data_IF_509676868668
#
_entry.id   IF_509676868668
#
_cell.length_a   1.000
_cell.length_b   1.000
_cell.length_c   1.000
_cell.angle_alpha   90.00
_cell.angle_beta   90.00
_cell.angle_gamma   90.00
#
_symmetry.space_group_name_H-M   'P 1'
#
loop_
_entity.id
_entity.type
_entity.pdbx_description
1 polymer ?
#
# COMPACT_ATOMS: atom_id res chain seq x y z
N UNK A 1 -1.71 27.53 24.51
CA UNK A 1 -3.68 27.16 23.64
C UNK A 1 -3.05 28.72 23.12
N UNK A 2 -1.92 29.19 22.22
CA UNK A 2 -2.24 30.16 21.27
C UNK A 2 -1.30 29.53 19.89
N UNK A 3 -1.06 28.21 20.00
CA UNK A 3 0.15 27.60 19.03
C UNK A 3 -0.92 26.76 18.14
N UNK A 4 -2.22 26.55 18.47
CA UNK A 4 -3.00 25.86 17.80
C UNK A 4 -4.12 27.25 16.59
N UNK A 5 -4.45 28.50 16.94
CA UNK A 5 -4.59 29.57 15.99
C UNK A 5 -4.09 29.77 15.03
N UNK A 6 -2.46 29.95 14.83
CA UNK A 6 -1.55 29.65 13.45
C UNK A 6 -1.23 28.65 12.89
N UNK A 7 -1.07 27.37 13.72
CA UNK A 7 -0.87 26.52 12.66
C UNK A 7 -2.17 25.85 12.21
N UNK A 8 -2.87 25.92 12.82
CA UNK A 8 -4.67 25.06 12.00
C UNK A 8 -4.55 25.55 10.41
N UNK A 9 -4.28 26.83 10.44
CA UNK A 9 -4.57 27.33 8.99
C UNK A 9 -3.66 27.58 8.15
N UNK A 10 -2.54 27.37 8.59
CA UNK A 10 -1.22 27.38 7.49
C UNK A 10 -1.27 25.53 7.41
N UNK A 11 -1.88 25.09 7.84
CA UNK A 11 -1.84 23.46 7.48
C UNK A 11 -2.93 23.39 6.62
N UNK A 12 -3.98 24.11 6.76
CA UNK A 12 -5.27 23.72 6.07
C UNK A 12 -5.04 24.45 5.10
N UNK A 13 -4.57 25.51 4.57
CA UNK A 13 -3.99 26.36 3.02
C UNK A 13 -3.18 25.72 2.39
N UNK A 14 -2.20 25.05 3.45
CA UNK A 14 -1.04 24.04 2.57
C UNK A 14 -1.77 23.14 2.17
N UNK A 15 -2.62 22.33 2.86
CA UNK A 15 -3.59 21.07 2.58
C UNK A 15 -4.28 21.49 1.33
N UNK A 16 -4.66 22.72 1.33
CA UNK A 16 -5.51 23.00 0.18
C UNK A 16 -4.81 23.36 -1.12
N UNK A 17 -3.88 24.04 -1.51
CA UNK A 17 -2.77 23.51 -2.09
C UNK A 17 -2.09 22.76 -2.72
N UNK A 18 -2.25 21.63 -2.02
CA UNK A 18 -1.84 20.33 -2.20
C UNK A 18 -2.76 19.29 -2.35
N UNK A 19 -4.47 19.55 -2.26
CA UNK A 19 -5.19 18.65 -2.81
C UNK A 19 -5.59 19.44 -4.10
N UNK A 20 -5.07 20.23 -4.40
CA UNK A 20 -5.25 21.14 -5.82
C UNK A 20 -6.87 21.35 -5.74
N UNK A 21 -7.60 21.92 -4.76
CA UNK A 21 -8.86 22.51 -4.79
C UNK A 21 -8.72 24.16 -5.20
N UNK A 22 -7.49 25.00 -4.45
CA UNK A 22 -6.78 26.06 -4.91
C UNK A 22 -6.98 26.43 -6.32
N UNK A 23 -6.24 25.42 -6.78
CA UNK A 23 -6.05 25.68 -8.48
C UNK A 23 -7.24 25.77 -8.81
N UNK A 24 -8.71 24.86 -9.13
CA UNK A 24 -9.90 24.43 -9.20
C UNK A 24 -10.60 25.85 -9.25
N UNK A 25 -10.44 26.47 -7.48
CA UNK A 25 -10.95 27.70 -7.37
C UNK A 25 -10.56 29.16 -8.63
N UNK A 26 -9.27 29.02 -8.75
CA UNK A 26 -8.38 30.33 -8.97
C UNK A 26 -9.23 29.84 -10.39
N UNK A 27 -9.66 28.77 -11.23
CA UNK A 27 -9.98 28.55 -12.84
C UNK A 27 -11.10 28.72 -12.64
N UNK A 28 -12.27 28.76 -11.76
CA UNK A 28 -13.53 29.40 -12.00
C UNK A 28 -13.55 30.89 -11.75
N UNK A 29 -12.61 31.44 -11.25
CA UNK A 29 -12.58 33.18 -10.98
C UNK A 29 -11.95 33.48 -12.08
N UNK A 30 -10.90 33.00 -12.76
CA UNK A 30 -10.31 33.28 -14.35
C UNK A 30 -11.89 32.95 -15.15
N UNK A 31 -12.56 32.06 -15.33
CA UNK A 31 -13.48 31.65 -16.40
C UNK A 31 -14.83 32.81 -15.98
N UNK A 32 -15.04 33.21 -14.62
CA UNK A 32 -15.95 34.52 -14.51
C UNK A 32 -15.36 35.52 -14.98
N UNK A 33 -14.23 36.08 -15.00
CA UNK A 33 -13.49 37.21 -15.19
C UNK A 33 -13.55 37.32 -16.80
N UNK A 34 -13.15 36.53 -17.45
CA UNK A 34 -12.94 36.59 -18.82
C UNK A 34 -14.66 35.99 -19.80
N UNK A 35 -15.31 35.77 -18.56
CA UNK A 35 -17.16 35.79 -19.19
C UNK A 35 -17.62 37.09 -18.91
N UNK A 36 -17.25 37.51 -18.15
CA UNK A 36 -18.09 38.90 -17.75
C UNK A 36 -16.74 40.21 -19.12
N UNK A 37 -15.31 39.35 -19.35
CA UNK A 37 -14.87 40.03 -20.10
C UNK A 37 -15.53 40.49 -21.78
N UNK A 38 -15.81 39.34 -22.38
CA UNK A 38 -16.53 38.49 -23.37
C UNK A 38 -17.56 39.46 -23.44
N UNK A 39 -18.95 39.59 -22.28
CA UNK A 39 -19.32 40.04 -22.28
C UNK A 39 -20.06 41.98 -22.79
N UNK A 40 -18.72 42.45 -22.08
CA UNK A 40 -18.04 44.03 -22.12
C UNK A 40 -17.59 43.94 -23.74
N UNK A 41 -16.87 42.68 -24.38
CA UNK A 41 -16.38 42.97 -25.45
C UNK A 41 -17.93 43.14 -26.70
N UNK A 42 -18.83 41.82 -26.09
CA UNK A 42 -20.04 41.73 -27.04
C UNK A 42 -21.05 42.98 -26.89
N UNK A 43 -21.13 43.78 -25.70
CA UNK A 43 -21.75 45.35 -26.05
C UNK A 43 -20.91 46.35 -26.86
N UNK A 44 -19.68 46.74 -26.86
CA UNK A 44 -18.80 47.32 -27.79
C UNK A 44 -18.96 46.74 -28.60
N UNK A 45 -19.19 45.72 -29.33
CA UNK A 45 -19.13 44.75 -30.99
C UNK A 45 -20.59 45.84 -31.39
N UNK A 46 -21.28 45.31 -30.46
CA UNK A 46 -22.92 45.62 -30.85
C UNK A 46 -23.34 47.83 -31.14
N UNK A 47 -22.33 47.98 -30.48
CA UNK A 47 -22.74 49.19 -30.40
C UNK A 47 -21.45 50.02 -31.89
N UNK A 48 -20.58 49.28 -31.68
CA UNK A 48 -19.84 49.38 -33.36
C UNK A 48 -20.06 49.42 -34.45
N UNK A 49 -21.08 48.15 -34.02
CA UNK A 49 -21.98 47.62 -35.39
C UNK A 49 -23.14 48.42 -35.60
N UNK A 50 -24.05 48.59 -34.98
CA UNK A 50 -25.00 50.23 -34.44
C UNK A 50 -24.69 51.27 -35.79
N UNK A 51 -23.07 51.72 -35.05
CA UNK A 51 -22.57 52.68 -35.42
C UNK A 51 -22.61 52.66 -36.92
N UNK A 52 -22.23 52.04 -37.49
CA UNK A 52 -21.51 51.77 -38.36
C UNK A 52 -22.83 51.26 -39.57
N UNK A 53 -23.71 50.28 -39.40
CA UNK A 53 -24.77 50.59 -39.82
C UNK A 53 -25.64 51.79 -40.23
N UNK A 54 -25.54 52.75 -39.05
CA UNK A 54 -26.47 53.80 -38.76
C UNK A 54 -25.63 55.24 -40.24
N UNK A 55 -24.37 54.81 -40.19
CA UNK A 55 -23.57 55.45 -40.89
C UNK A 55 -23.12 54.67 -42.66
N UNK A 56 -23.49 53.72 -42.83
CA UNK A 56 -24.04 53.29 -44.03
C UNK A 56 -25.23 53.88 -44.56
N UNK A 57 -26.40 54.15 -43.82
CA UNK A 57 -28.04 54.35 -44.08
C UNK A 57 -27.68 55.77 -44.48
N UNK A 58 -26.94 56.76 -43.49
CA UNK A 58 -26.48 58.06 -43.89
C UNK A 58 -26.01 58.28 -45.36
N UNK A 59 -25.20 57.35 -45.31
CA UNK A 59 -24.19 57.82 -46.95
C UNK A 59 -25.08 56.88 -48.30
N UNK A 60 -26.15 56.10 -47.94
CA UNK A 60 -26.90 55.45 -48.57
C UNK A 60 -28.08 56.45 -49.01
N UNK A 61 -28.31 57.49 -48.24
CA UNK A 61 -29.29 58.54 -48.02
C UNK A 61 -28.59 59.73 -48.70
N UNK A 62 -27.75 60.02 -48.56
CA UNK A 62 -26.87 61.32 -49.56
C UNK A 62 -26.61 60.96 -50.58
N UNK A 63 -26.30 59.44 -51.01
CA UNK A 63 -25.38 59.02 -52.52
C UNK A 63 -27.14 58.97 -53.20
N UNK A 64 -27.86 58.70 -52.31
CA UNK A 64 -29.32 59.05 -53.49
C UNK A 64 -30.10 59.99 -54.02
N UNK A 65 -29.46 60.99 -53.03
CA UNK A 65 -29.80 62.87 -53.28
C UNK A 65 -28.64 63.12 -53.99
N UNK A 66 -27.38 63.11 -53.85
CA UNK A 66 -26.63 63.46 -54.92
C UNK A 66 -26.88 62.77 -56.43
N UNK A 67 -27.09 61.45 -56.31
CA UNK A 67 -27.18 60.94 -57.47
C UNK A 67 -28.56 61.87 -58.65
N UNK A 68 -29.88 61.76 -57.54
CA UNK A 68 -31.01 62.80 -58.12
C UNK A 68 -30.92 63.90 -58.24
N UNK A 69 -29.98 64.60 -57.82
CA UNK A 69 -29.21 66.02 -58.57
C UNK A 69 -28.29 65.79 -59.71
N UNK A 70 -27.54 65.20 -59.63
CA UNK A 70 -26.80 64.53 -60.78
C UNK A 70 -27.55 64.13 -62.08
N UNK A 71 -28.44 63.44 -62.22
CA UNK A 71 -29.75 63.46 -63.03
C UNK A 71 -30.09 64.22 -63.79
N UNK A 72 -30.67 65.34 -62.68
CA UNK A 72 -31.30 66.62 -63.28
C UNK A 72 -30.58 67.48 -63.45
N UNK A 73 -29.45 67.55 -63.84
CA UNK A 73 -28.27 68.59 -64.08
C UNK A 73 -28.68 69.71 -64.73
N UNK A 74 -29.24 69.60 -65.83
CA UNK A 74 -29.72 70.18 -67.11
C UNK A 74 -30.76 71.43 -66.62
N UNK A 75 -31.14 71.23 -65.47
CA UNK A 75 -32.66 72.40 -64.72
C UNK A 75 -32.19 72.30 -63.63
N UNK A 76 -31.60 72.74 -63.18
CA UNK A 76 -30.38 73.35 -62.18
C UNK A 76 -30.53 74.77 -61.92
N UNK A 77 -31.74 74.71 -60.49
CA UNK A 77 -31.39 76.20 -60.16
C UNK A 77 -29.96 76.65 -59.44
N UNK A 78 -29.64 77.87 -59.07
CA UNK A 78 -29.31 78.11 -58.44
C UNK A 78 -29.17 77.66 -57.17
N UNK A 79 -30.09 77.10 -56.19
CA UNK A 79 -30.39 76.85 -55.54
C UNK A 79 -29.83 75.32 -54.93
N UNK A 80 -29.88 74.61 -56.66
CA UNK A 80 -29.61 73.19 -56.51
C UNK A 80 -28.13 73.16 -56.40
N UNK A 81 -27.31 73.66 -56.94
CA UNK A 81 -25.68 74.43 -56.91
C UNK A 81 -25.70 74.26 -55.54
N UNK A 82 -26.14 75.24 -55.18
CA UNK A 82 -25.83 75.57 -53.50
C UNK A 82 -25.67 74.21 -52.28
N UNK A 83 -26.77 73.52 -52.70
CA UNK A 83 -27.39 71.93 -51.93
C UNK A 83 -26.36 70.72 -52.53
N UNK A 84 -26.24 71.26 -53.86
CA UNK A 84 -25.27 70.22 -54.31
C UNK A 84 -23.96 70.06 -53.69
N UNK A 85 -23.13 71.32 -53.76
CA UNK A 85 -21.87 72.02 -52.79
C UNK A 85 -21.90 71.32 -51.45
N UNK A 86 -22.98 71.43 -50.92
CA UNK A 86 -23.27 71.32 -49.72
C UNK A 86 -23.11 69.68 -49.64
N UNK A 87 -24.14 69.29 -49.92
CA UNK A 87 -24.37 67.48 -49.53
C UNK A 87 -22.98 67.09 -50.21
N UNK A 88 -21.94 67.47 -51.23
CA UNK A 88 -20.54 66.69 -51.67
C UNK A 88 -19.64 66.73 -50.54
N UNK A 89 -19.55 67.92 -49.81
CA UNK A 89 -18.53 68.12 -48.62
C UNK A 89 -19.07 67.04 -47.29
N UNK A 90 -20.51 67.06 -46.83
CA UNK A 90 -21.03 66.13 -45.96
C UNK A 90 -20.23 64.63 -46.60
N UNK A 91 -20.75 64.49 -47.75
CA UNK A 91 -20.77 63.68 -47.88
C UNK A 91 -18.63 62.65 -48.23
N UNK A 92 -18.05 63.77 -48.41
CA UNK A 92 -16.69 63.39 -48.22
C UNK A 92 -16.57 63.12 -46.56
N UNK A 93 -17.33 64.13 -45.51
CA UNK A 93 -17.23 63.83 -44.64
C UNK A 93 -17.82 62.31 -43.67
N UNK A 94 -18.70 61.34 -44.33
CA UNK A 94 -19.28 60.41 -44.17
C UNK A 94 -18.59 59.32 -44.74
N UNK A 95 -18.16 59.52 -45.79
CA UNK A 95 -16.90 58.57 -46.14
C UNK A 95 -15.86 58.16 -45.36
N UNK A 96 -15.32 58.97 -44.62
CA UNK A 96 -14.40 58.90 -43.70
C UNK A 96 -15.01 58.46 -42.28
N UNK A 97 -15.69 59.16 -42.20
CA UNK A 97 -16.79 58.44 -40.84
C UNK A 97 -16.90 57.03 -40.54
N UNK A 98 -18.11 56.41 -42.04
CA UNK A 98 -17.79 55.24 -42.16
C UNK A 98 -16.79 54.36 -42.37
N UNK A 99 -15.31 54.81 -43.07
CA UNK A 99 -14.30 54.07 -43.26
C UNK A 99 -13.73 53.83 -42.00
N UNK A 100 -13.97 54.99 -40.77
CA UNK A 100 -13.52 54.71 -39.17
C UNK A 100 -14.01 53.75 -39.10
N UNK A 101 -15.70 54.06 -38.85
CA UNK A 101 -16.31 53.20 -38.29
C UNK A 101 -16.24 51.61 -38.52
N UNK A 102 -16.15 51.12 -39.77
CA UNK A 102 -15.65 50.23 -40.48
C UNK A 102 -14.24 49.28 -39.58
N UNK A 103 -13.44 50.12 -39.53
CA UNK A 103 -12.42 49.68 -39.17
C UNK A 103 -12.15 49.33 -37.53
N UNK A 104 -12.91 50.65 -36.78
CA UNK A 104 -13.26 50.02 -35.33
C UNK A 104 -14.25 49.02 -35.32
N UNK A 105 -15.71 48.41 -36.10
CA UNK A 105 -16.32 47.63 -36.45
C UNK A 105 -14.88 46.18 -35.98
N UNK A 106 -14.48 46.01 -37.56
CA UNK A 106 -13.39 45.25 -37.67
C UNK A 106 -12.43 44.96 -36.12
N UNK A 107 -11.87 45.80 -35.81
CA UNK A 107 -11.34 45.83 -34.48
C UNK A 107 -11.50 44.90 -33.40
N UNK A 108 -13.42 45.61 -32.95
CA UNK A 108 -13.93 44.77 -31.81
C UNK A 108 -14.32 43.98 -32.13
N UNK A 109 -14.53 43.02 -33.44
CA UNK A 109 -14.92 41.92 -33.93
C UNK A 109 -13.93 40.63 -33.53
N UNK A 110 -12.43 41.53 -34.17
CA UNK A 110 -11.24 40.49 -33.78
C UNK A 110 -10.96 40.63 -32.11
N UNK A 111 -11.31 41.38 -31.54
CA UNK A 111 -11.21 41.61 -30.08
C UNK A 111 -12.14 40.62 -29.58
N UNK A 112 -13.62 40.75 -30.29
CA UNK A 112 -14.32 39.57 -29.05
C UNK A 112 -13.83 38.29 -29.29
N UNK A 113 -13.19 37.64 -30.89
CA UNK A 113 -13.23 36.46 -31.28
C UNK A 113 -12.10 36.12 -30.68
N UNK A 114 -10.70 36.77 -30.34
CA UNK A 114 -9.74 36.58 -29.32
C UNK A 114 -10.47 36.49 -28.06
N UNK A 115 -10.96 37.18 -27.22
CA UNK A 115 -10.99 37.06 -26.30
C UNK A 115 -12.56 35.81 -25.89
N UNK A 116 -12.97 35.25 -26.60
CA UNK A 116 -13.70 34.12 -26.89
C UNK A 116 -13.05 33.08 -27.01
N UNK A 117 -11.86 32.74 -27.55
CA UNK A 117 -10.95 31.59 -28.21
C UNK A 117 -10.02 31.38 -26.91
N UNK A 118 -9.92 32.86 -25.73
CA UNK A 118 -9.20 32.85 -24.56
C UNK A 118 -10.58 31.60 -23.75
N UNK A 119 -11.40 32.30 -23.68
CA UNK A 119 -12.64 32.20 -22.80
C UNK A 119 -12.44 30.28 -22.69
N UNK A 120 -12.73 30.03 -24.04
CA UNK A 120 -12.80 28.06 -24.50
C UNK A 120 -11.66 27.82 -24.36
N UNK A 121 -10.60 28.40 -24.41
CA UNK A 121 -9.23 28.16 -23.44
C UNK A 121 -9.18 27.60 -22.11
N UNK A 122 -9.87 28.77 -21.28
CA UNK A 122 -9.93 28.76 -19.65
C UNK A 122 -10.62 27.27 -19.46
N UNK A 123 -11.87 27.51 -19.84
CA UNK A 123 -13.35 26.53 -19.88
C UNK A 123 -11.71 25.02 -19.84
N UNK A 124 -11.24 24.90 -20.71
CA UNK A 124 -10.66 23.24 -21.23
C UNK A 124 -9.65 22.65 -20.29
N UNK A 125 -9.21 24.39 -19.36
CA UNK A 125 -8.13 24.33 -18.67
C UNK A 125 -8.11 23.84 -17.54
N UNK A 126 -10.13 24.27 -16.96
CA UNK A 126 -10.83 23.89 -15.79
C UNK A 126 -10.92 22.87 -15.61
N UNK A 127 -12.11 21.86 -16.94
CA UNK A 127 -12.13 20.17 -17.44
C UNK A 127 -11.06 20.02 -16.92
N UNK A 128 -9.88 20.28 -17.24
CA UNK A 128 -8.28 19.14 -17.06
C UNK A 128 -7.75 19.15 -15.65
N UNK A 129 -8.35 20.17 -15.22
CA UNK A 129 -7.93 20.36 -13.47
C UNK A 129 -8.90 19.53 -12.86
N UNK A 130 -10.33 19.63 -13.11
CA UNK A 130 -11.31 19.38 -11.95
C UNK A 130 -11.32 17.83 -12.14
N UNK A 131 -10.51 17.17 -13.30
CA UNK A 131 -10.85 15.74 -13.27
C UNK A 131 -9.59 15.17 -13.07
N UNK A 132 -8.42 15.88 -13.34
CA UNK A 132 -7.17 15.45 -12.33
C UNK A 132 -7.21 15.84 -10.58
N UNK A 133 -8.44 16.33 -10.31
CA UNK A 133 -8.41 16.51 -9.29
C UNK A 133 -9.64 15.44 -8.81
N UNK A 134 -10.70 14.92 -9.36
CA UNK A 134 -11.60 13.99 -9.06
C UNK A 134 -10.35 12.56 -9.08
N UNK A 135 -9.26 12.76 -10.16
CA UNK A 135 -8.70 10.91 -10.25
C UNK A 135 -7.56 11.18 -8.98
N UNK A 136 -7.12 12.11 -8.48
CA UNK A 136 -6.00 12.59 -7.08
C UNK A 136 -7.19 11.93 -6.13
N UNK A 137 -8.04 12.64 -5.83
CA UNK A 137 -9.00 11.68 -4.06
C UNK A 137 -8.99 10.34 -4.72
N UNK A 138 -9.45 10.10 -5.52
CA UNK A 138 -9.10 8.31 -5.45
C UNK A 138 -8.32 7.52 -5.34
N UNK A 139 -7.27 8.40 -5.49
CA UNK A 139 -5.82 7.91 -5.72
C UNK A 139 -5.71 8.15 -3.89
N UNK A 140 -5.68 8.84 -3.35
CA UNK A 140 -5.77 9.66 -1.92
C UNK A 140 -6.59 8.44 -1.35
N UNK A 141 -7.48 7.45 -1.64
CA UNK A 141 -8.29 6.65 -0.90
C UNK A 141 -7.84 5.61 -0.76
N UNK A 142 -7.01 5.16 -1.75
CA UNK A 142 -6.11 4.17 -2.31
C UNK A 142 -5.04 3.53 -1.38
N UNK A 143 -4.03 4.80 -2.08
CA UNK A 143 -3.28 4.97 -0.78
C UNK A 143 -3.43 5.12 0.42
N UNK A 144 -4.10 5.96 1.29
CA UNK A 144 -4.74 5.84 2.75
C UNK A 144 -4.95 3.85 3.12
N UNK A 145 -5.56 3.36 2.21
CA UNK A 145 -6.02 1.85 2.57
C UNK A 145 -4.63 1.04 2.80
N UNK A 146 -3.27 1.21 1.52
CA UNK A 146 -2.32 0.94 1.53
C UNK A 146 -1.75 0.76 2.93
N UNK A 147 -1.73 2.40 3.46
CA UNK A 147 -1.28 2.88 4.28
C UNK A 147 -1.33 1.65 5.45
N UNK A 148 -3.11 2.19 5.70
CA UNK A 148 -3.95 1.23 6.79
C UNK A 148 -3.65 -0.20 7.09
N UNK A 149 -3.38 -0.64 6.15
CA UNK A 149 -2.64 -2.24 6.03
C UNK A 149 -1.10 -2.42 6.11
N UNK A 150 -0.03 -1.53 5.51
CA UNK A 150 0.99 -1.42 6.25
C UNK A 150 1.44 -1.26 7.68
N UNK A 151 0.57 -0.44 8.15
CA UNK A 151 0.65 -0.17 9.94
C UNK A 151 0.39 -1.26 10.48
N UNK A 152 -0.75 -1.97 9.60
CA UNK A 152 -1.33 -3.12 10.77
C UNK A 152 -0.45 -4.40 10.46
N UNK A 153 -0.05 -4.09 9.28
CA UNK A 153 1.72 -5.47 8.87
C UNK A 153 2.43 -5.00 10.24
N UNK A 154 2.77 -3.96 9.61
CA UNK A 154 4.31 -4.01 10.61
C UNK A 154 3.87 -3.64 12.42
N UNK A 155 2.44 -3.27 12.87
CA UNK A 155 2.22 -4.22 14.28
C UNK A 155 2.85 -5.43 14.67
N UNK A 156 1.73 -6.09 13.54
CA UNK A 156 2.05 -8.21 13.52
C UNK A 156 3.04 -8.27 13.43
N UNK A 157 4.13 -8.07 12.66
CA UNK A 157 5.44 -7.92 12.64
C UNK A 157 5.98 -7.90 13.92
N UNK A 158 6.08 -6.26 14.49
CA UNK A 158 6.73 -6.06 15.71
C UNK A 158 6.37 -7.29 16.36
N UNK A 159 4.96 -7.48 16.53
CA UNK A 159 4.31 -8.41 18.48
C UNK A 159 4.97 -9.91 18.05
N UNK A 160 5.09 -10.62 16.31
CA UNK A 160 5.52 -11.46 16.03
C UNK A 160 7.19 -11.58 16.29
N UNK A 161 8.21 -10.68 16.28
CA UNK A 161 9.42 -11.07 16.42
C UNK A 161 9.96 -10.65 17.94
N UNK A 162 9.22 -9.81 18.50
CA UNK A 162 9.48 -9.90 20.12
C UNK A 162 8.65 -10.49 21.01
N UNK A 163 7.07 -10.57 20.79
CA UNK A 163 6.32 -11.42 21.58
C UNK A 163 6.63 -13.08 21.54
N UNK A 164 6.76 -13.51 20.13
CA UNK A 164 6.88 -14.97 19.89
C UNK A 164 8.21 -15.48 20.44
N UNK A 165 9.55 -15.13 20.33
CA UNK A 165 10.62 -16.01 20.49
C UNK A 165 10.76 -15.60 21.93
N UNK A 166 10.53 -14.91 22.95
CA UNK A 166 10.52 -15.08 24.57
C UNK A 166 9.21 -15.67 25.13
N UNK A 167 7.88 -16.27 24.11
CA UNK A 167 7.50 -17.08 24.69
C UNK A 167 7.97 -18.67 24.68
N UNK A 168 8.36 -18.77 23.25
CA UNK A 168 9.13 -19.72 22.78
C UNK A 168 9.93 -20.03 23.61
N UNK A 169 10.97 -19.16 24.24
CA UNK A 169 12.26 -19.46 25.21
C UNK A 169 11.64 -19.94 26.34
N UNK A 170 10.13 -19.08 27.12
CA UNK A 170 10.04 -19.81 28.54
C UNK A 170 9.31 -21.11 28.41
N UNK A 171 8.55 -21.64 26.99
CA UNK A 171 7.89 -22.68 26.96
C UNK A 171 9.03 -24.43 26.96
N UNK A 172 10.41 -23.66 25.79
CA UNK A 172 11.51 -24.38 25.91
C UNK A 172 12.29 -24.68 27.28
N UNK A 173 12.51 -23.89 28.29
CA UNK A 173 12.77 -24.24 29.27
C UNK A 173 12.00 -25.37 30.38
N UNK A 174 10.46 -24.45 29.99
CA UNK A 174 9.42 -25.24 30.96
C UNK A 174 9.65 -26.76 30.26
N UNK A 175 9.58 -27.28 29.21
CA UNK A 175 9.91 -28.32 28.66
C UNK A 175 11.03 -29.14 28.91
N UNK A 176 12.16 -28.53 29.08
CA UNK A 176 13.58 -29.01 29.52
C UNK A 176 13.58 -29.23 31.03
N UNK A 177 13.12 -29.03 31.71
CA UNK A 177 13.19 -29.07 33.07
C UNK A 177 11.92 -30.39 33.02
N UNK A 178 10.97 -30.20 32.46
CA UNK A 178 10.06 -31.41 33.37
C UNK A 178 10.83 -32.31 32.48
N UNK A 179 11.51 -32.65 31.40
CA UNK A 179 12.19 -33.44 30.88
C UNK A 179 12.90 -34.24 32.12
N UNK A 180 14.22 -32.93 32.49
CA UNK A 180 15.17 -33.45 33.29
C UNK A 180 14.34 -34.08 34.39
N UNK A 181 13.43 -33.37 34.87
CA UNK A 181 12.57 -33.85 36.28
C UNK A 181 12.06 -35.33 35.80
N UNK A 182 11.56 -35.39 34.92
CA UNK A 182 11.05 -37.29 34.36
C UNK A 182 11.88 -38.20 34.42
N UNK A 183 13.20 -37.33 33.94
CA UNK A 183 14.10 -38.28 34.01
C UNK A 183 15.40 -39.02 34.76
N UNK A 184 14.80 -37.84 35.91
CA UNK A 184 15.52 -38.03 37.13
C UNK A 184 14.71 -39.16 38.10
N UNK A 185 13.13 -38.53 37.96
CA UNK A 185 12.66 -39.60 39.01
C UNK A 185 12.75 -41.03 38.16
N UNK A 186 12.58 -41.01 36.36
CA UNK A 186 12.65 -42.33 36.03
C UNK A 186 14.21 -42.83 36.53
N UNK A 187 15.13 -42.32 37.11
CA UNK A 187 16.74 -43.02 37.06
C UNK A 187 16.08 -43.02 38.48
N UNK A 188 15.57 -42.17 39.32
CA UNK A 188 15.22 -42.98 40.84
C UNK A 188 14.73 -44.26 41.21
N UNK A 189 13.26 -44.03 39.92
CA UNK A 189 12.72 -45.47 40.01
C UNK A 189 13.30 -46.95 39.95
N UNK A 190 14.00 -46.28 38.87
CA UNK A 190 15.57 -47.57 38.41
C UNK A 190 15.92 -47.89 39.63
N UNK A 191 16.89 -47.12 39.97
CA UNK A 191 17.65 -47.55 41.65
C UNK A 191 16.94 -48.49 42.58
N UNK A 192 15.61 -47.59 42.79
CA UNK A 192 14.59 -47.75 43.63
C UNK A 192 13.79 -49.58 43.24
N UNK A 193 13.59 -49.74 42.05
CA UNK A 193 13.42 -51.52 41.55
C UNK A 193 14.58 -51.88 41.66
N UNK A 194 15.63 -51.96 41.32
CA UNK A 194 16.83 -52.32 41.50
C UNK A 194 17.40 -53.08 43.27
N UNK A 195 17.25 -52.24 43.58
CA UNK A 195 16.62 -52.07 45.34
C UNK A 195 16.13 -52.82 45.86
N UNK A 196 15.18 -52.88 44.96
CA UNK A 196 13.59 -54.22 45.65
C UNK A 196 14.13 -55.44 45.13
N UNK A 197 14.17 -55.42 43.77
CA UNK A 197 14.52 -56.67 43.25
C UNK A 197 15.90 -57.70 43.23
N UNK A 198 17.07 -56.94 43.23
CA UNK A 198 18.12 -57.71 43.14
C UNK A 198 18.59 -57.68 44.55
N UNK A 199 18.71 -57.09 45.38
CA UNK A 199 18.89 -57.18 46.30
C UNK A 199 18.56 -58.51 47.26
N UNK A 200 17.95 -59.15 47.10
CA UNK A 200 17.25 -60.54 47.54
C UNK A 200 17.80 -61.68 46.81
N UNK A 201 18.11 -60.87 45.31
CA UNK A 201 18.03 -62.39 44.67
C UNK A 201 20.17 -62.61 44.99
N UNK A 202 20.78 -61.29 44.70
CA UNK A 202 22.10 -61.12 45.25
C UNK A 202 22.51 -62.03 46.70
N UNK A 203 21.50 -61.74 47.36
CA UNK A 203 22.01 -61.98 48.97
C UNK A 203 21.81 -64.07 49.03
N UNK A 204 20.34 -64.07 48.18
CA UNK A 204 20.23 -65.93 47.64
C UNK A 204 20.90 -66.19 47.08
N UNK A 205 21.96 -65.28 46.21
CA UNK A 205 23.29 -66.25 45.55
C UNK A 205 24.35 -66.26 46.62
N UNK A 206 24.52 -65.44 47.95
CA UNK A 206 25.29 -65.43 48.63
C UNK A 206 25.06 -67.07 49.34
N UNK A 207 23.85 -67.10 49.74
CA UNK A 207 23.31 -67.91 50.85
C UNK A 207 23.77 -69.35 49.73
N UNK A 208 23.36 -69.54 48.82
CA UNK A 208 23.43 -70.61 47.67
C UNK A 208 25.44 -71.02 47.67
N UNK A 209 25.71 -70.20 47.36
CA UNK A 209 27.36 -70.51 46.96
C UNK A 209 27.84 -70.91 48.67
N UNK A 210 27.26 -70.03 50.14
CA UNK A 210 27.63 -70.51 51.08
C UNK A 210 27.30 -72.29 51.35
N UNK A 211 25.73 -72.74 50.55
CA UNK A 211 25.51 -74.15 51.17
C UNK A 211 25.84 -75.36 50.20
N UNK A 212 26.41 -74.53 48.54
CA UNK A 212 27.52 -75.29 47.90
C UNK A 212 28.77 -75.58 48.46
N UNK A 213 29.02 -74.64 49.43
CA UNK A 213 30.43 -75.08 49.98
C UNK A 213 30.57 -76.13 51.30
N UNK A 214 29.30 -76.22 51.64
CA UNK A 214 29.07 -77.01 52.84
C UNK A 214 28.77 -78.40 52.12
N UNK A 215 28.08 -78.46 50.92
CA UNK A 215 27.58 -79.82 50.45
C UNK A 215 29.16 -80.23 49.78
N UNK A 216 29.99 -79.25 48.62
CA UNK A 216 31.60 -79.71 48.42
C UNK A 216 32.13 -80.70 49.63
N UNK A 217 31.86 -79.93 51.02
CA UNK A 217 32.62 -80.33 52.16
C UNK A 217 31.79 -81.69 52.99
N UNK A 218 30.54 -81.92 52.35
CA UNK A 218 30.17 -83.33 52.47
C UNK A 218 30.51 -84.38 51.64
N UNK A 219 30.81 -83.78 50.57
CA UNK A 219 30.63 -84.96 49.54
C UNK A 219 31.97 -85.37 50.01
N UNK A 220 32.92 -84.49 49.77
CA UNK A 220 34.09 -84.82 50.28
C UNK A 220 34.31 -86.09 51.40
N UNK A 221 33.57 -86.02 52.00
CA UNK A 221 33.09 -86.84 53.08
C UNK A 221 32.93 -87.98 53.20
N UNK A 222 31.86 -87.87 51.95
CA UNK A 222 31.42 -89.35 51.98
C UNK A 222 31.60 -90.53 50.57
N UNK A 223 32.43 -89.05 49.84
CA UNK A 223 33.91 -90.20 48.91
C UNK A 223 34.99 -90.69 49.56
N UNK A 224 35.04 -90.07 50.11
CA UNK A 224 35.92 -90.69 51.68
C UNK A 224 35.78 -92.74 52.12
N UNK A 225 34.75 -93.13 51.62
CA UNK A 225 33.72 -94.16 52.80
C UNK A 225 33.83 -95.12 51.52
N UNK A 226 33.75 -94.54 50.21
CA UNK A 226 33.49 -95.65 49.26
C UNK A 226 34.48 -95.95 48.39
N UNK A 227 35.58 -95.84 49.12
CA UNK A 227 36.93 -96.74 48.15
C UNK A 227 37.58 -97.39 49.06
N UNK A 228 36.84 -99.04 48.97
CA UNK A 228 37.35 -100.02 48.99
C UNK A 228 36.22 -100.88 48.82
N UNK A 229 36.75 -101.78 47.70
CA UNK A 229 35.66 -103.00 47.20
C UNK A 229 34.91 -103.11 45.39
N UNK A 230 36.26 -103.20 44.54
CA UNK A 230 36.06 -103.41 43.22
C UNK A 230 34.55 -103.87 42.48
N UNK A 231 34.86 -103.71 41.01
CA UNK A 231 34.92 -104.37 39.84
C UNK A 231 33.40 -104.01 38.90
N UNK A 232 34.02 -103.41 37.56
CA UNK A 232 33.48 -103.48 36.52
C UNK A 232 31.81 -102.44 36.07
N UNK A 233 31.93 -102.05 34.95
CA UNK A 233 31.14 -102.19 34.22
C UNK A 233 30.89 -99.96 33.81
N UNK A 234 31.38 -99.34 32.85
CA UNK A 234 30.96 -98.22 31.48
C UNK A 234 29.66 -97.61 32.23
N UNK A 235 29.70 -96.69 32.21
CA UNK A 235 28.99 -95.26 31.94
C UNK A 235 29.79 -93.99 32.30
N UNK A 236 30.69 -93.51 31.71
CA UNK A 236 30.98 -91.84 31.88
C UNK A 236 30.66 -91.44 30.05
N UNK A 237 29.41 -90.53 29.78
CA UNK A 237 29.64 -90.01 28.76
C UNK A 237 28.28 -88.70 28.77
N UNK A 238 28.14 -89.02 29.76
CA UNK A 238 26.75 -87.84 30.50
C UNK A 238 27.41 -86.89 31.51
N UNK A 239 28.65 -86.49 31.74
CA UNK A 239 28.64 -85.62 32.71
C UNK A 239 29.43 -84.44 31.73
N UNK A 240 30.39 -84.56 30.63
CA UNK A 240 30.59 -83.60 30.07
C UNK A 240 29.83 -82.35 29.13
N UNK A 241 28.23 -82.52 28.96
CA UNK A 241 27.73 -81.41 28.62
C UNK A 241 27.28 -80.38 29.87
N UNK A 242 27.18 -80.46 31.20
CA UNK A 242 26.58 -79.90 31.98
C UNK A 242 27.76 -78.65 32.39
N UNK A 243 29.05 -79.02 32.19
CA UNK A 243 30.11 -77.45 32.68
C UNK A 243 30.44 -76.71 31.45
N UNK A 244 29.79 -77.13 29.68
CA UNK A 244 30.08 -75.92 28.75
C UNK A 244 28.74 -74.90 29.30
N UNK A 245 28.01 -75.58 29.33
CA UNK A 245 26.41 -74.23 29.63
C UNK A 245 26.71 -73.35 31.03
N UNK A 246 27.42 -73.40 32.18
CA UNK A 246 27.86 -72.86 33.58
C UNK A 246 28.47 -71.62 32.64
N UNK A 247 29.84 -72.47 31.81
CA UNK A 247 30.91 -71.33 31.15
C UNK A 247 30.28 -70.38 30.32
N UNK A 248 29.25 -70.63 29.52
CA UNK A 248 29.15 -70.11 28.64
C UNK A 248 27.95 -68.59 29.48
N UNK A 249 27.26 -69.19 30.30
CA UNK A 249 26.42 -68.17 30.89
C UNK A 249 27.12 -67.20 32.07
N UNK A 250 28.30 -67.00 32.43
CA UNK A 250 29.47 -66.45 33.14
C UNK A 250 29.99 -65.48 31.87
N UNK A 251 30.13 -66.11 30.79
CA UNK A 251 31.11 -65.06 29.87
C UNK A 251 30.25 -63.86 29.29
N UNK A 252 28.57 -64.11 29.43
CA UNK A 252 27.42 -63.45 28.82
C UNK A 252 27.50 -62.04 29.77
N UNK A 253 27.63 -62.41 31.51
CA UNK A 253 27.51 -61.59 32.51
C UNK A 253 28.34 -60.24 32.62
N UNK A 254 29.89 -60.44 32.26
CA UNK A 254 30.47 -59.49 32.21
C UNK A 254 30.86 -58.64 30.98
N UNK A 255 30.02 -58.76 29.88
CA UNK A 255 30.05 -58.45 28.55
C UNK A 255 28.98 -56.73 28.50
N UNK A 256 27.84 -57.57 29.48
CA UNK A 256 26.77 -56.33 29.59
C UNK A 256 26.54 -55.74 30.47
N UNK A 257 28.19 -55.31 31.85
CA UNK A 257 28.35 -54.45 32.46
C UNK A 257 29.53 -53.56 32.14
N UNK A 258 29.65 -53.16 31.06
CA UNK A 258 30.41 -51.92 30.59
C UNK A 258 30.18 -50.96 29.51
#
# INVERSE_FOLDING_TARGET
>A
MQLNHEIIPKISESLNAVTGYAAVNKLKEKVLQKDAELNSKKQLLEAARKRYEDLIDSRNKMQRELTGLIDRRDSWMNTDIDRYTHLFKQNLSLEKEEAAAKSQYKAATESMETTQAELLSEIRERYIEEQLYSDKIRSVSTWYTWALILVHFTIFVSAQFIVEPSRRHRQHEQLSQLILETSQLNQDAVEKQFMIELRPLVERLTEIQAKEAEEAERVKSVVKIAVDGGGAGNATNQYRAQGLIVGLLLGLSIYLIK
#
